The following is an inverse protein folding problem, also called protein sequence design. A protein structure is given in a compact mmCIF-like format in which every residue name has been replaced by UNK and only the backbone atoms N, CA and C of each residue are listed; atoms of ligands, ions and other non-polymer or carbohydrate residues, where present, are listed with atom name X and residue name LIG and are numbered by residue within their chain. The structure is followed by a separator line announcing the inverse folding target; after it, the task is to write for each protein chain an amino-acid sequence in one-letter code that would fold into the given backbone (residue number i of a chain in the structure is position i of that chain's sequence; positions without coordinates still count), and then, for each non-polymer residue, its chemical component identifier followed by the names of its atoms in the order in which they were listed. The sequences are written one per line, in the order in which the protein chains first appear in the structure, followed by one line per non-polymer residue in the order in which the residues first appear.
data_IF_460216749707
#
_entry.id   IF_460216749707
#
_cell.length_a   1.000
_cell.length_b   1.000
_cell.length_c   1.000
_cell.angle_alpha   90.00
_cell.angle_beta   90.00
_cell.angle_gamma   90.00
#
_symmetry.space_group_name_H-M   'P 1'
#
loop_
_entity.id
_entity.type
_entity.pdbx_description
1 polymer ?
#
# COMPACT_ATOMS: atom_id res chain seq x y z
N UNK A 1 12.89 14.92 -20.81
CA UNK A 1 12.22 14.63 -19.10
C UNK A 1 13.33 13.93 -18.35
N UNK A 2 14.22 15.37 -17.19
CA UNK A 2 15.07 14.53 -16.42
C UNK A 2 14.86 13.55 -15.20
N UNK A 3 15.20 12.41 -15.19
CA UNK A 3 15.01 11.34 -14.02
C UNK A 3 14.33 11.82 -12.68
N UNK A 4 15.27 13.28 -12.68
CA UNK A 4 14.49 13.59 -10.95
C UNK A 4 12.80 14.03 -11.59
N UNK A 5 12.81 14.85 -12.27
CA UNK A 5 11.68 15.43 -12.68
C UNK A 5 10.27 13.81 -12.38
N UNK A 6 10.18 12.85 -13.38
CA UNK A 6 10.14 11.95 -13.54
C UNK A 6 9.44 11.15 -12.02
N UNK A 7 10.47 11.10 -11.12
CA UNK A 7 10.27 10.33 -9.81
C UNK A 7 9.78 11.65 -8.75
N UNK A 8 9.66 13.27 -9.11
CA UNK A 8 9.22 13.99 -8.25
C UNK A 8 7.82 13.82 -8.22
N UNK A 9 7.39 13.96 -9.87
CA UNK A 9 5.64 13.23 -10.29
C UNK A 9 5.24 12.51 -9.61
N UNK A 10 5.91 11.23 -9.76
CA UNK A 10 5.11 10.11 -9.79
C UNK A 10 5.56 9.55 -7.89
N UNK A 11 6.08 10.39 -7.16
CA UNK A 11 6.18 10.19 -5.75
C UNK A 11 5.00 11.16 -5.63
N UNK A 12 4.53 12.38 -6.04
CA UNK A 12 3.72 13.19 -5.55
C UNK A 12 2.29 12.54 -5.39
N UNK A 13 2.33 11.69 -6.86
CA UNK A 13 0.81 11.24 -7.01
C UNK A 13 0.84 9.82 -5.94
N UNK A 14 1.91 9.13 -5.50
CA UNK A 14 2.09 7.76 -5.02
C UNK A 14 1.53 8.64 -3.38
N UNK A 15 1.85 9.79 -2.91
CA UNK A 15 2.01 10.13 -1.45
C UNK A 15 0.09 10.84 -1.56
N UNK A 16 -0.18 11.14 -2.69
CA UNK A 16 -1.50 11.62 -2.83
C UNK A 16 -2.32 10.66 -2.80
N UNK A 17 -2.01 9.41 -3.47
CA UNK A 17 -2.99 8.41 -3.33
C UNK A 17 -3.05 7.72 -1.72
N UNK A 18 -1.62 7.93 -1.04
CA UNK A 18 -1.68 7.40 0.08
C UNK A 18 -3.04 8.17 1.39
N UNK A 19 -2.63 9.64 0.70
CA UNK A 19 -3.68 10.09 1.87
C UNK A 19 -5.02 10.19 1.60
N UNK A 20 -5.56 9.71 0.28
CA UNK A 20 -6.93 9.19 -0.19
C UNK A 20 -7.02 7.62 0.66
N UNK A 21 -6.01 6.59 0.29
CA UNK A 21 -6.00 5.67 0.84
C UNK A 21 -6.19 5.71 2.60
N UNK A 22 -5.21 6.61 3.27
CA UNK A 22 -5.53 6.81 4.79
C UNK A 22 -6.81 7.80 5.62
N UNK A 23 -7.63 8.25 4.56
CA UNK A 23 -8.94 8.64 4.64
C UNK A 23 -10.03 7.33 4.59
N UNK A 24 -9.91 6.98 3.17
CA UNK A 24 -10.75 5.65 3.15
C UNK A 24 -10.46 4.60 4.68
N UNK A 25 -9.67 4.40 4.93
CA UNK A 25 -9.33 3.25 5.91
C UNK A 25 -9.30 4.08 7.46
N UNK A 26 -9.59 5.15 7.35
CA UNK A 26 -10.12 5.75 8.75
C UNK A 26 -11.71 5.59 9.50
N UNK A 27 -12.73 5.72 8.50
CA UNK A 27 -13.87 4.99 8.54
C UNK A 27 -14.10 3.61 8.71
N UNK A 28 -13.33 3.10 7.87
CA UNK A 28 -13.70 1.56 8.02
C UNK A 28 -13.16 0.61 8.96
N UNK A 29 -11.66 1.37 9.70
CA UNK A 29 -11.57 1.13 11.10
C UNK A 29 -12.46 1.07 12.41
N UNK A 30 -12.78 2.30 12.27
CA UNK A 30 -13.79 2.47 13.32
C UNK A 30 -15.40 2.24 13.20
N UNK A 31 -15.66 1.32 11.89
CA UNK A 31 -16.80 0.88 11.75
C UNK A 31 -16.67 -0.74 12.31
N UNK A 32 -15.84 -1.27 12.88
CA UNK A 32 -15.31 -2.54 13.07
C UNK A 32 -15.26 -3.41 11.91
N UNK A 33 -15.09 -3.23 11.04
CA UNK A 33 -14.15 -3.99 9.46
C UNK A 33 -12.72 -3.77 9.88
N UNK A 34 -11.89 -4.15 10.98
CA UNK A 34 -10.85 -3.78 11.73
C UNK A 34 -9.71 -4.09 10.25
N UNK A 35 -9.80 -5.61 10.01
CA UNK A 35 -8.96 -6.75 8.77
C UNK A 35 -9.72 -5.60 7.63
N UNK A 36 -10.13 -5.27 7.25
CA UNK A 36 -10.81 -4.54 5.93
C UNK A 36 -9.94 -2.84 6.12
N UNK A 37 -10.36 -2.46 6.89
CA UNK A 37 -9.39 -1.05 7.20
C UNK A 37 -7.94 -1.27 7.10
N UNK A 38 -7.48 -2.11 8.37
CA UNK A 38 -5.88 -2.57 7.98
C UNK A 38 -4.91 -2.96 6.77
N UNK A 39 -6.07 -3.73 5.67
CA UNK A 39 -5.44 -3.67 4.54
C UNK A 39 -5.17 -2.51 3.79
N UNK A 40 -6.45 -1.42 3.71
CA UNK A 40 -6.63 -0.03 2.91
C UNK A 40 -5.54 0.32 3.62
N UNK A 41 -5.40 0.90 4.90
CA UNK A 41 -4.40 1.08 5.28
C UNK A 41 -2.94 0.55 5.00
N UNK A 42 -2.52 -0.69 4.97
CA UNK A 42 -1.32 -0.96 4.53
C UNK A 42 -1.15 -0.56 3.47
N UNK A 43 -1.96 -0.69 2.39
CA UNK A 43 -1.70 -0.60 0.96
C UNK A 43 -1.47 1.07 0.98
N UNK A 44 -2.08 2.03 1.79
CA UNK A 44 -1.78 3.66 1.58
C UNK A 44 -0.50 3.55 2.13
N UNK A 45 -0.21 2.81 3.38
CA UNK A 45 1.66 2.64 3.98
C UNK A 45 2.43 2.70 2.84
N UNK A 46 1.94 1.49 1.95
CA UNK A 46 3.39 1.04 1.11
C UNK A 46 3.48 1.95 0.22
N UNK A 47 2.18 2.45 -0.18
CA UNK A 47 2.35 3.99 -1.28
C UNK A 47 3.35 5.39 -0.88
N UNK A 48 2.68 5.59 0.47
CA UNK A 48 3.65 6.78 0.88
C UNK A 48 5.05 6.48 1.25
N UNK A 49 5.29 5.15 1.35
CA UNK A 49 6.47 4.93 1.19
C UNK A 49 7.41 4.96 0.36
N UNK A 50 6.76 4.07 -0.93
CA UNK A 50 7.50 4.67 -1.92
C UNK A 50 7.42 5.87 -2.53
N UNK A 51 6.28 6.70 -2.43
CA UNK A 51 6.32 8.06 -2.71
C UNK A 51 7.10 8.84 -2.17
N UNK A 52 7.40 9.00 -0.67
CA UNK A 52 8.54 9.18 0.04
C UNK A 52 10.04 9.05 -0.43
N UNK A 53 10.26 7.96 -0.65
CA UNK A 53 11.74 7.39 -1.09
C UNK A 53 11.83 8.09 -3.01
N UNK A 54 10.49 8.52 -3.83
CA UNK A 54 10.97 8.75 -4.95
C UNK A 54 10.98 10.36 -4.89
N UNK A 55 10.41 10.80 -3.91
CA UNK A 55 11.06 12.36 -3.82
C UNK A 55 11.81 12.34 -3.02
N UNK A 56 12.74 11.60 -2.49
CA UNK A 56 14.42 11.60 -1.98
C UNK A 56 14.80 11.46 -3.23
N UNK A 57 14.56 10.70 -3.81
CA UNK A 57 15.74 10.47 -4.55
C UNK A 57 15.89 11.58 -5.68
N UNK A 58 14.56 12.08 -5.86
CA UNK A 58 14.40 13.36 -6.56
C UNK A 58 14.88 14.65 -6.17
N UNK A 59 15.59 14.72 -4.61
CA UNK A 59 16.26 15.84 -3.74
C UNK A 59 17.36 15.43 -3.42
N UNK A 60 17.64 14.56 -3.05
CA UNK A 60 19.16 13.96 -2.21
C UNK A 60 19.67 13.55 -3.50
N UNK A 61 20.94 13.89 -3.70
CA UNK A 61 22.39 12.80 -3.85
C UNK A 61 22.34 11.79 -3.46
N UNK A 62 22.05 10.97 -2.76
CA UNK A 62 22.76 9.94 -1.80
C UNK A 62 20.99 9.41 -1.32
N UNK A 63 20.02 9.25 -1.84
CA UNK A 63 18.59 8.94 -1.29
C UNK A 63 18.82 7.31 -0.48
N UNK A 64 18.25 7.02 0.31
CA UNK A 64 17.93 5.43 0.91
C UNK A 64 17.28 4.83 0.65
N UNK A 65 17.71 3.22 0.47
CA UNK A 65 16.91 2.77 0.12
C UNK A 65 16.33 2.13 1.05
N UNK A 66 15.87 2.13 2.62
CA UNK A 66 15.04 2.36 3.33
C UNK A 66 13.60 1.93 2.98
N UNK A 67 14.01 3.25 2.36
CA UNK A 67 12.17 3.92 2.35
C UNK A 67 11.56 3.01 1.07
N UNK A 68 12.10 2.14 0.29
CA UNK A 68 11.95 1.56 -0.61
C UNK A 68 11.51 0.27 -0.16
N UNK A 69 12.54 -0.16 0.80
CA UNK A 69 12.59 -1.61 1.09
C UNK A 69 11.54 -1.74 2.15
N UNK A 70 11.24 -0.77 2.94
CA UNK A 70 10.24 -0.76 4.04
C UNK A 70 8.58 -0.83 3.10
N UNK A 71 8.91 0.33 2.05
CA UNK A 71 7.34 0.32 1.33
C UNK A 71 6.95 -0.96 0.83
N UNK A 72 8.02 -2.37 -0.14
CA UNK A 72 7.99 -3.68 -0.34
C UNK A 72 7.81 -4.20 0.92
N UNK A 73 8.29 -3.93 1.57
CA UNK A 73 7.53 -5.27 2.52
C UNK A 73 6.30 -5.06 3.44
N UNK A 74 5.98 -3.29 3.03
CA UNK A 74 4.53 -3.28 3.27
C UNK A 74 3.43 -3.86 2.59
N UNK A 75 4.12 -3.73 1.29
CA UNK A 75 2.87 -4.21 0.25
C UNK A 75 3.12 -5.87 -0.02
N UNK A 76 4.34 -6.42 0.32
CA UNK A 76 3.92 -8.30 0.33
C UNK A 76 3.47 -8.33 1.96
N UNK A 77 3.04 -7.63 2.57
CA UNK A 77 2.26 -7.80 4.01
C UNK A 77 0.55 -7.82 3.54
N UNK A 78 0.60 -6.94 2.92
CA UNK A 78 -0.98 -6.67 2.01
C UNK A 78 -1.12 -7.39 0.95
N UNK A 79 -0.19 -7.85 0.45
CA UNK A 79 -0.74 -9.11 -0.79
C UNK A 79 -0.60 -10.48 -0.02
N UNK A 80 0.01 -10.81 0.92
CA UNK A 80 -0.08 -11.47 1.65
C UNK A 80 -1.51 -12.04 2.37
N UNK A 81 -2.06 -10.91 3.23
CA UNK A 81 -3.11 -10.95 3.62
C UNK A 81 -4.79 -10.98 2.44
N UNK A 82 -4.04 -10.01 1.63
CA UNK A 82 -5.16 -10.54 0.25
C UNK A 82 -5.44 -11.35 -0.13
N UNK A 83 -4.33 -12.09 -0.47
CA UNK A 83 -4.59 -13.56 -1.07
C UNK A 83 -4.93 -14.45 0.05
N UNK A 84 -4.70 -14.71 1.32
CA UNK A 84 -5.40 -15.43 2.27
C UNK A 84 -7.15 -15.11 2.60
N UNK A 85 -7.26 -13.90 2.41
CA UNK A 85 -8.68 -13.72 1.88
C UNK A 85 -9.59 -14.45 0.40
N UNK A 86 -8.94 -14.21 -0.55
CA UNK A 86 -9.05 -14.89 -1.56
C UNK A 86 -9.23 -15.89 -1.36
N UNK A 87 -8.18 -17.11 -1.24
CA UNK A 87 -8.36 -18.33 -0.59
C UNK A 87 -9.45 -18.90 0.11
N UNK A 88 -9.36 -18.42 1.68
CA UNK A 88 -10.83 -18.50 2.15
C UNK A 88 -12.22 -18.70 1.69
N UNK A 89 -12.05 -17.40 0.98
CA UNK A 89 -13.38 -17.32 -0.09
C UNK A 89 -13.41 -18.31 -1.51
N UNK A 90 -12.16 -19.01 -2.17
CA UNK A 90 -12.62 -19.75 -2.76
C UNK A 90 -12.50 -21.31 -2.10
N UNK A 91 -12.42 -21.53 -1.13
CA UNK A 91 -12.93 -22.65 -0.15
C UNK A 91 -14.22 -22.36 0.02
N UNK A 92 -15.13 -21.76 -0.36
CA UNK A 92 -16.48 -21.88 -0.51
C UNK A 92 -17.06 -23.31 -0.41
N UNK A 93 -17.40 -24.13 0.50
CA UNK A 93 -17.94 -25.64 0.34
C UNK A 93 -19.11 -25.89 -0.85
N UNK A 94 -18.91 -25.65 -2.61
CA UNK A 94 -19.94 -25.50 -3.29
C UNK A 94 -19.34 -27.40 -3.72
N UNK A 95 -18.19 -28.16 -3.46
CA UNK A 95 -18.47 -29.39 -3.15
C UNK A 95 -18.64 -30.32 -1.76
N UNK A 96 -19.42 -29.45 -1.05
CA UNK A 96 -20.23 -30.38 0.08
C UNK A 96 -21.78 -30.08 0.25
N UNK A 97 -22.44 -30.04 -0.79
CA UNK A 97 -24.02 -30.19 -1.19
C UNK A 97 -23.90 -32.19 -1.02
N UNK A 98 -24.70 -32.38 -0.07
CA UNK A 98 -24.90 -33.69 -0.29
C UNK A 98 -26.36 -33.64 -1.28
#
# INVERSE_FOLDING_TARGET
MTEAFQNMAIGLIELTLALVYFQKALPVMLAQARVQGLKIWLFGFALGLMGAGRLESAIRAEPTAALYDLGHMALIIYAAIYLRAILKSGNSHWWLKP
#
